data_IF_296669927600
#
_entry.id   IF_296669927600
#
_cell.length_a   1.000
_cell.length_b   1.000
_cell.length_c   1.000
_cell.angle_alpha   90.00
_cell.angle_beta   90.00
_cell.angle_gamma   90.00
#
_symmetry.space_group_name_H-M   'P 1'
#
loop_
_entity.id
_entity.type
_entity.pdbx_description
1 polymer ?
#
# COMPACT_ATOMS: atom_id res chain seq x y z
N UNK A 1 -7.20 -9.75 -14.79
CA UNK A 1 -6.05 -9.55 -14.49
C UNK A 1 -5.27 -9.52 -12.75
N UNK A 2 -4.89 -10.68 -12.53
CA UNK A 2 -4.60 -10.85 -11.12
C UNK A 2 -3.98 -9.48 -10.92
N UNK A 3 -4.27 -9.20 -9.72
CA UNK A 3 -3.57 -8.11 -8.63
C UNK A 3 -2.82 -9.36 -8.05
N UNK A 4 -1.55 -9.41 -7.72
CA UNK A 4 -0.75 -10.38 -6.67
C UNK A 4 -0.65 -9.61 -5.68
N UNK A 5 -1.16 -9.72 -4.71
CA UNK A 5 -1.14 -9.78 -3.71
C UNK A 5 0.25 -10.44 -2.79
N UNK A 6 1.20 -9.42 -1.80
CA UNK A 6 1.66 -10.62 -1.35
C UNK A 6 2.23 -9.84 0.23
N UNK A 7 2.12 -10.72 1.06
CA UNK A 7 1.96 -10.28 2.36
C UNK A 7 3.82 -9.83 2.54
N UNK A 8 3.83 -9.46 3.87
CA UNK A 8 5.33 -9.04 4.06
C UNK A 8 5.33 -8.92 5.88
N UNK A 9 6.01 -9.15 6.47
CA UNK A 9 6.35 -9.02 7.78
C UNK A 9 7.43 -7.68 8.24
N UNK A 10 7.03 -6.41 9.00
CA UNK A 10 7.64 -5.66 9.32
C UNK A 10 7.60 -5.33 10.55
N UNK A 11 8.90 -5.43 11.30
CA UNK A 11 8.55 -4.83 12.62
C UNK A 11 7.61 -5.38 13.68
N UNK A 12 7.22 -6.95 13.29
CA UNK A 12 6.64 -7.85 14.24
C UNK A 12 5.35 -7.55 13.60
N UNK A 13 4.78 -6.72 13.17
CA UNK A 13 3.54 -6.57 12.27
C UNK A 13 3.28 -7.24 10.65
N UNK A 14 2.15 -7.99 10.40
CA UNK A 14 2.28 -8.71 9.02
C UNK A 14 1.30 -7.51 8.28
N UNK A 15 1.84 -7.13 7.05
CA UNK A 15 0.75 -6.67 6.30
C UNK A 15 1.15 -6.93 5.06
N UNK A 16 -0.19 -6.73 4.36
CA UNK A 16 -1.04 -6.92 2.95
C UNK A 16 -0.25 -6.00 1.99
N UNK A 17 0.19 -6.19 0.83
CA UNK A 17 1.20 -5.32 -0.23
C UNK A 17 0.53 -5.66 -1.40
N UNK A 18 0.28 -4.63 -1.93
CA UNK A 18 -0.37 -4.78 -3.06
C UNK A 18 0.12 -3.82 -4.45
N UNK A 19 0.54 -4.32 -5.27
CA UNK A 19 0.99 -3.21 -6.59
C UNK A 19 -0.14 -2.57 -7.36
N UNK A 20 0.31 -0.92 -7.79
CA UNK A 20 -1.01 -0.73 -8.41
C UNK A 20 0.06 -0.33 -9.55
N UNK A 21 -0.79 -0.40 -10.65
CA UNK A 21 0.36 0.48 -12.02
C UNK A 21 -0.19 1.52 -12.33
N UNK A 22 0.71 2.06 -13.47
CA UNK A 22 0.79 3.58 -13.68
C UNK A 22 -0.89 3.65 -14.41
N UNK A 23 -1.19 2.60 -14.82
CA UNK A 23 -2.47 2.93 -15.27
C UNK A 23 -3.56 2.68 -14.72
N UNK A 24 -4.08 2.00 -13.43
CA UNK A 24 -4.84 2.39 -12.32
C UNK A 24 -4.72 2.82 -11.51
N UNK A 25 -3.58 4.14 -11.34
CA UNK A 25 -3.00 4.84 -10.30
C UNK A 25 -3.74 6.60 -10.81
N UNK A 26 -4.70 6.26 -10.97
CA UNK A 26 -5.93 7.62 -11.50
C UNK A 26 -5.96 8.88 -10.28
N UNK A 27 -5.71 8.29 -8.81
CA UNK A 27 -6.17 9.56 -8.07
C UNK A 27 -4.51 10.10 -7.03
N UNK A 28 -4.47 10.96 -7.24
CA UNK A 28 -3.10 11.43 -5.84
C UNK A 28 -3.42 10.89 -4.48
N UNK A 29 -2.33 10.52 -3.93
CA UNK A 29 -2.47 10.08 -2.32
C UNK A 29 -1.16 10.51 -1.78
N UNK A 30 -1.65 10.58 -0.68
CA UNK A 30 0.11 11.27 0.27
C UNK A 30 1.03 10.08 0.54
N UNK A 31 1.76 9.84 0.31
CA UNK A 31 3.29 8.80 0.96
C UNK A 31 3.01 9.22 2.39
N UNK A 32 3.17 8.35 2.95
CA UNK A 32 3.25 8.20 4.66
C UNK A 32 5.05 8.15 4.71
N UNK A 33 5.47 7.81 3.96
CA UNK A 33 7.21 7.72 3.75
C UNK A 33 7.92 8.49 3.47
N UNK A 34 7.38 9.68 2.94
CA UNK A 34 8.30 10.92 3.00
C UNK A 34 7.04 12.11 2.87
N UNK A 35 5.95 12.12 2.87
CA UNK A 35 4.79 13.06 3.03
C UNK A 35 4.74 13.90 1.36
N UNK A 36 5.16 13.27 0.74
CA UNK A 36 5.05 13.77 -0.89
C UNK A 36 3.69 13.12 -1.74
N UNK A 37 2.94 13.78 -2.48
CA UNK A 37 2.50 13.26 -3.17
C UNK A 37 2.53 11.98 -4.11
N UNK A 38 1.90 11.14 -4.30
CA UNK A 38 1.78 9.58 -5.67
C UNK A 38 1.02 10.18 -6.32
N UNK A 39 1.69 11.04 -7.12
CA UNK A 39 0.55 11.62 -8.58
C UNK A 39 0.11 10.52 -9.12
N UNK A 40 -1.06 10.76 -9.78
CA UNK A 40 -1.59 9.95 -11.17
C UNK A 40 -0.87 9.66 -12.02
N UNK A 41 -0.61 8.70 -12.58
CA UNK A 41 0.03 8.18 -13.48
C UNK A 41 1.25 7.34 -12.66
N UNK A 42 1.52 7.07 -11.02
CA UNK A 42 2.69 6.38 -10.57
C UNK A 42 3.01 5.21 -10.48
N UNK A 43 3.19 4.11 -10.85
CA UNK A 43 3.24 2.78 -10.39
C UNK A 43 3.68 2.75 -8.75
N UNK A 44 2.68 2.44 -7.82
CA UNK A 44 3.09 2.40 -6.70
C UNK A 44 2.60 1.36 -5.75
N UNK A 45 2.58 1.41 -4.04
CA UNK A 45 1.77 0.53 -3.63
C UNK A 45 0.99 0.42 -2.69
N UNK A 46 -0.04 -0.20 -2.06
CA UNK A 46 -1.04 0.25 -1.04
C UNK A 46 -0.74 -1.05 -0.14
N UNK A 47 -0.56 -0.62 1.10
CA UNK A 47 -0.23 -1.29 2.27
C UNK A 47 -1.57 -1.35 2.76
N UNK A 48 -1.53 -1.93 3.53
CA UNK A 48 -2.89 -2.06 4.95
C UNK A 48 -2.17 -3.24 5.68
N UNK A 49 -2.38 -3.44 7.26
CA UNK A 49 -2.38 -4.67 8.26
C UNK A 49 -3.41 -5.63 7.73
N UNK A 50 -2.17 -6.59 8.20
CA UNK A 50 -2.97 -8.42 7.52
C UNK A 50 -3.36 -8.72 8.69
N UNK A 51 -3.15 -8.17 9.95
CA UNK A 51 -3.15 -8.98 11.08
C UNK A 51 -4.51 -7.95 12.39
N UNK A 52 -4.88 -7.70 11.54
CA UNK A 52 -6.18 -7.26 12.47
C UNK A 52 -7.50 -8.34 13.03
N UNK A 53 -7.43 -7.26 14.32
CA UNK A 53 -8.38 -8.33 14.80
C UNK A 53 -10.23 -8.46 14.39
N UNK A 54 -10.27 -6.81 13.70
CA UNK A 54 -11.14 -6.25 13.32
C UNK A 54 -11.94 -7.10 11.85
N UNK A 55 -11.14 -7.48 11.21
CA UNK A 55 -11.68 -8.08 10.12
C UNK A 55 -11.04 -7.34 8.71
N UNK A 56 -11.01 -8.50 7.69
CA UNK A 56 -10.07 -7.58 6.28
C UNK A 56 -11.06 -6.51 5.26
N UNK A 57 -12.10 -5.95 5.97
CA UNK A 57 -12.61 -4.33 5.84
C UNK A 57 -12.07 -3.78 6.47
N UNK A 58 -12.34 -3.67 8.03
CA UNK A 58 -11.69 -2.50 8.68
C UNK A 58 -10.20 -2.24 7.87
N UNK A 59 -8.98 -3.34 7.89
CA UNK A 59 -7.89 -2.85 7.32
C UNK A 59 -8.08 -2.43 5.57
N UNK A 60 -8.59 -2.52 5.05
CA UNK A 60 -8.93 -2.38 3.60
C UNK A 60 -9.26 -1.00 3.15
N UNK A 61 -10.44 -0.55 4.81
CA UNK A 61 -10.33 0.80 4.97
C UNK A 61 -9.14 1.86 5.50
N UNK A 62 -8.35 1.09 5.94
CA UNK A 62 -7.33 1.83 6.90
C UNK A 62 -6.16 1.72 5.68
N UNK A 63 -6.19 1.45 4.70
CA UNK A 63 -4.99 1.67 3.49
C UNK A 63 -4.48 2.59 3.10
N UNK A 64 -2.98 2.53 3.03
CA UNK A 64 -2.11 3.66 2.78
C UNK A 64 -1.44 3.43 1.40
N UNK A 65 -1.22 4.56 0.59
CA UNK A 65 -0.63 4.53 -0.43
C UNK A 65 0.64 5.16 -0.50
N UNK A 66 1.84 4.13 -1.20
CA UNK A 66 3.12 4.48 -0.82
C UNK A 66 3.92 4.06 -1.92
N UNK A 67 4.84 4.82 -2.49
CA UNK A 67 5.95 4.97 -3.45
C UNK A 67 6.81 3.61 -3.03
N UNK A 68 6.98 2.92 -4.40
CA UNK A 68 8.14 1.27 -4.15
C UNK A 68 8.79 1.90 -3.18
N UNK A 69 9.54 2.56 -3.56
CA UNK A 69 10.94 2.87 -3.04
C UNK A 69 10.50 3.22 -1.27
N UNK A 70 9.47 4.27 -1.28
CA UNK A 70 9.71 4.61 0.33
C UNK A 70 8.76 3.40 1.10
N UNK A 71 8.38 2.72 0.52
CA UNK A 71 7.77 1.22 1.35
C UNK A 71 8.99 0.27 1.19
N UNK A 72 9.68 0.15 0.38
CA UNK A 72 11.53 -0.78 0.77
C UNK A 72 11.95 -0.23 1.62
N UNK A 73 12.07 1.00 2.30
CA UNK A 73 12.82 1.48 3.08
C UNK A 73 12.35 1.65 4.56
N UNK A 74 11.01 1.44 4.76
CA UNK A 74 10.08 1.48 5.83
C UNK A 74 10.41 0.57 6.99
#
# INVERSE_FOLDING_TARGET
>A
MSSWKRTEVRRGRTFTVQPVSAASAQKEYVCPGCGLAVLPGVAHVVVWRADGVLGDEADLASRRHWHNHCWSIA
#
